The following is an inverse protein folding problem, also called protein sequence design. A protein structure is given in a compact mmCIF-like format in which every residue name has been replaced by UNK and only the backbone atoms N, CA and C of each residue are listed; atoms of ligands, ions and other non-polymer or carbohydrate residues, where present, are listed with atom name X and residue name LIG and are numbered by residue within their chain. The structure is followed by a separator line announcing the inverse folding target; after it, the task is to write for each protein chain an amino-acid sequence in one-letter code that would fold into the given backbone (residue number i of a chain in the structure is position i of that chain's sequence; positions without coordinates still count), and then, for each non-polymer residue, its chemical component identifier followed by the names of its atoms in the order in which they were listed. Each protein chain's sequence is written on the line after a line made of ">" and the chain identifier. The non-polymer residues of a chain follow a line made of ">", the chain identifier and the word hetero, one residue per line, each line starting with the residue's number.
data_IF_481678588508
#
_entry.id   IF_481678588508
#
_cell.length_a   1.000
_cell.length_b   1.000
_cell.length_c   1.000
_cell.angle_alpha   90.00
_cell.angle_beta   90.00
_cell.angle_gamma   90.00
#
_symmetry.space_group_name_H-M   'P 1'
#
loop_
_entity.id
_entity.type
_entity.pdbx_description
1 polymer ?
#
# COMPACT_ATOMS: atom_id res chain seq x y z
N UNK A 1 20.46 -31.18 -55.91
CA UNK A 1 19.90 -31.91 -54.61
C UNK A 1 21.42 -31.10 -53.56
N UNK A 2 20.24 -29.94 -52.63
CA UNK A 2 21.22 -29.64 -51.96
C UNK A 2 20.90 -29.60 -50.53
N UNK A 3 21.65 -30.13 -49.36
CA UNK A 3 20.91 -30.07 -48.10
C UNK A 3 22.05 -28.56 -47.55
N UNK A 4 20.29 -28.09 -46.90
CA UNK A 4 19.98 -27.25 -45.67
C UNK A 4 21.02 -27.52 -44.74
N UNK A 5 21.94 -26.30 -44.61
CA UNK A 5 22.77 -26.23 -43.51
C UNK A 5 21.44 -25.90 -42.15
N UNK A 6 21.90 -26.45 -41.10
CA UNK A 6 21.13 -25.90 -39.70
C UNK A 6 21.59 -25.04 -39.09
N UNK A 7 20.69 -23.93 -39.19
CA UNK A 7 20.94 -22.60 -38.43
C UNK A 7 21.31 -22.84 -36.43
N UNK A 8 21.63 -24.03 -35.99
CA UNK A 8 21.68 -24.02 -34.77
C UNK A 8 22.79 -25.06 -34.25
N UNK A 9 23.79 -24.37 -33.64
CA UNK A 9 24.99 -25.29 -33.08
C UNK A 9 25.20 -26.18 -32.29
N UNK A 10 25.58 -27.14 -32.13
CA UNK A 10 25.39 -28.27 -30.87
C UNK A 10 25.15 -27.88 -29.51
N UNK A 11 23.87 -28.00 -29.57
CA UNK A 11 22.93 -28.24 -28.12
C UNK A 11 23.79 -28.99 -26.93
N UNK A 12 24.60 -27.93 -26.31
CA UNK A 12 25.00 -29.34 -25.16
C UNK A 12 23.63 -29.00 -24.18
N UNK A 13 23.35 -30.28 -23.65
CA UNK A 13 22.40 -30.46 -22.83
C UNK A 13 22.89 -29.90 -21.12
N UNK A 14 23.36 -28.53 -21.64
CA UNK A 14 23.16 -28.65 -19.75
C UNK A 14 22.12 -28.37 -19.25
N UNK A 15 22.23 -29.88 -18.25
CA UNK A 15 20.96 -30.21 -17.29
C UNK A 15 21.12 -29.32 -16.07
N UNK A 16 22.01 -28.36 -16.32
CA UNK A 16 21.72 -27.34 -14.62
C UNK A 16 20.73 -26.42 -15.55
N UNK A 17 20.48 -25.77 -16.46
CA UNK A 17 19.03 -24.89 -16.74
C UNK A 17 17.45 -25.43 -16.76
N UNK A 18 17.52 -26.58 -16.42
CA UNK A 18 16.34 -27.11 -16.20
C UNK A 18 15.52 -26.61 -14.89
N UNK A 19 16.47 -26.58 -13.40
CA UNK A 19 15.87 -26.71 -12.58
C UNK A 19 15.34 -24.79 -12.12
N UNK A 20 15.89 -23.90 -13.08
CA UNK A 20 15.40 -22.66 -13.07
C UNK A 20 14.02 -21.98 -13.72
N UNK A 21 13.17 -23.57 -14.22
CA UNK A 21 12.46 -23.51 -14.95
C UNK A 21 11.02 -24.02 -13.97
N UNK A 22 11.07 -24.20 -13.09
CA UNK A 22 9.66 -24.64 -11.85
C UNK A 22 9.49 -23.38 -11.06
N UNK A 23 9.93 -21.77 -10.82
CA UNK A 23 9.61 -20.84 -9.86
C UNK A 23 9.53 -20.00 -10.84
N UNK A 24 8.46 -18.87 -11.21
CA UNK A 24 8.42 -17.94 -12.04
C UNK A 24 9.62 -17.10 -11.61
N UNK A 25 10.10 -15.95 -12.58
CA UNK A 25 10.79 -15.02 -12.85
C UNK A 25 11.12 -14.23 -11.61
N UNK A 26 12.19 -13.83 -11.09
CA UNK A 26 11.80 -12.86 -9.71
C UNK A 26 11.18 -11.65 -9.61
N UNK A 27 10.50 -11.52 -8.84
CA UNK A 27 9.32 -10.35 -8.59
C UNK A 27 7.75 -10.71 -9.24
N UNK A 28 7.77 -11.99 -10.00
CA UNK A 28 6.57 -12.70 -10.83
C UNK A 28 6.22 -13.47 -9.22
N UNK A 29 5.07 -13.36 -8.70
CA UNK A 29 4.39 -14.01 -7.84
C UNK A 29 3.03 -14.79 -8.47
N UNK A 30 3.06 -15.86 -8.46
CA UNK A 30 2.11 -16.93 -9.26
C UNK A 30 1.10 -18.02 -7.58
N UNK A 31 0.16 -17.49 -7.59
CA UNK A 31 -0.18 -18.15 -6.43
C UNK A 31 -1.43 -18.86 -6.73
N UNK A 32 -1.74 -20.12 -5.77
CA UNK A 32 -2.81 -20.96 -6.66
C UNK A 32 -4.27 -19.80 -6.50
N UNK A 33 -4.55 -19.55 -5.34
CA UNK A 33 -5.68 -18.91 -5.08
C UNK A 33 -6.36 -17.52 -5.98
N UNK A 34 -4.54 -16.53 -6.22
CA UNK A 34 -5.25 -15.70 -7.42
C UNK A 34 -5.34 -15.78 -8.54
N UNK A 35 -4.60 -17.34 -8.91
CA UNK A 35 -5.60 -17.47 -10.35
C UNK A 35 -6.66 -17.66 -9.93
N UNK A 36 -7.53 -18.44 -9.51
CA UNK A 36 -8.58 -18.80 -9.53
C UNK A 36 -9.21 -18.00 -9.17
N UNK A 37 -8.60 -16.43 -8.39
CA UNK A 37 -9.92 -15.19 -8.31
C UNK A 37 -9.98 -14.61 -9.52
N UNK A 38 -8.81 -14.78 -10.40
CA UNK A 38 -9.21 -14.51 -11.74
C UNK A 38 -9.86 -14.66 -12.80
N UNK A 39 -10.07 -16.37 -12.70
CA UNK A 39 -10.51 -17.23 -13.66
C UNK A 39 -12.23 -17.55 -13.48
N UNK A 40 -12.63 -17.38 -11.65
CA UNK A 40 -13.30 -17.70 -11.37
C UNK A 40 -14.73 -16.92 -11.60
N UNK A 41 -14.72 -15.43 -12.45
CA UNK A 41 -15.74 -15.32 -13.55
C UNK A 41 -16.74 -16.26 -13.89
N UNK A 42 -18.28 -16.35 -14.32
CA UNK A 42 -18.82 -17.36 -15.03
C UNK A 42 -18.49 -16.38 -16.74
N UNK A 43 -19.97 -16.22 -17.51
CA UNK A 43 -19.66 -15.90 -18.83
C UNK A 43 -19.53 -14.60 -19.23
N UNK A 44 -18.75 -14.61 -19.83
CA UNK A 44 -18.26 -12.72 -20.51
C UNK A 44 -19.22 -12.27 -20.38
N UNK A 45 -19.24 -11.14 -19.50
CA UNK A 45 -19.95 -9.91 -19.32
C UNK A 45 -20.69 -9.12 -20.23
N UNK A 46 -21.34 -8.18 -20.73
CA UNK A 46 -21.22 -7.65 -21.99
C UNK A 46 -20.07 -6.50 -22.16
N UNK A 47 -19.86 -6.12 -23.55
CA UNK A 47 -18.66 -5.44 -23.80
C UNK A 47 -18.42 -4.17 -22.62
N UNK A 48 -16.98 -4.03 -21.86
CA UNK A 48 -17.23 -3.13 -20.92
C UNK A 48 -17.09 -3.49 -19.16
N UNK A 49 -18.15 -4.54 -19.08
CA UNK A 49 -18.04 -5.41 -17.66
C UNK A 49 -16.67 -5.59 -16.99
N UNK A 50 -16.37 -5.13 -16.02
CA UNK A 50 -15.48 -5.43 -15.18
C UNK A 50 -15.14 -6.86 -14.88
N UNK A 51 -13.98 -7.34 -15.76
CA UNK A 51 -13.08 -8.43 -15.07
C UNK A 51 -12.98 -8.98 -13.95
N UNK A 52 -13.16 -9.92 -13.34
CA UNK A 52 -12.36 -10.67 -12.11
C UNK A 52 -11.26 -10.07 -11.41
N UNK A 53 -10.18 -9.76 -12.75
CA UNK A 53 -9.33 -9.55 -12.73
C UNK A 53 -9.05 -7.86 -12.26
N UNK A 54 -9.84 -6.95 -12.99
CA UNK A 54 -10.34 -5.96 -12.71
C UNK A 54 -10.86 -5.56 -11.57
N UNK A 55 -11.94 -6.41 -10.98
CA UNK A 55 -12.53 -5.92 -9.40
C UNK A 55 -11.66 -6.47 -8.41
N UNK A 56 -10.35 -7.31 -8.67
CA UNK A 56 -10.05 -7.30 -7.77
C UNK A 56 -8.58 -6.30 -7.64
N UNK A 57 -8.54 -5.89 -8.44
CA UNK A 57 -7.34 -4.36 -8.51
C UNK A 57 -8.06 -3.37 -8.22
N UNK A 58 -9.31 -3.11 -8.49
CA UNK A 58 -10.40 -2.09 -7.85
C UNK A 58 -10.78 -2.42 -6.34
N UNK A 59 -10.56 -3.36 -6.03
CA UNK A 59 -11.06 -3.79 -4.27
C UNK A 59 -9.82 -3.33 -4.03
N UNK A 60 -8.43 -3.58 -4.10
CA UNK A 60 -7.10 -2.89 -3.73
C UNK A 60 -7.07 -1.55 -3.44
N UNK A 61 -7.52 -0.76 -4.99
CA UNK A 61 -7.36 0.51 -4.71
C UNK A 61 -8.33 1.22 -3.95
N UNK A 62 -9.46 0.96 -3.35
CA UNK A 62 -10.37 1.23 -2.31
C UNK A 62 -9.66 1.06 -1.36
N UNK A 63 -9.20 0.12 -0.62
CA UNK A 63 -8.14 -0.42 0.84
C UNK A 63 -7.28 0.85 0.27
N UNK A 64 -6.29 0.79 -0.44
CA UNK A 64 -5.31 2.08 -0.64
C UNK A 64 -5.59 2.81 -0.62
N UNK A 65 -6.46 3.57 -0.62
CA UNK A 65 -7.73 4.97 -0.46
C UNK A 65 -8.21 4.98 0.81
N UNK A 66 -8.75 4.07 1.71
CA UNK A 66 -8.97 3.77 2.60
C UNK A 66 -8.16 4.15 3.74
N UNK A 67 -6.90 3.32 3.19
CA UNK A 67 -5.47 3.88 4.26
C UNK A 67 -5.02 4.73 4.23
N UNK A 68 -4.69 5.60 3.08
CA UNK A 68 -4.52 6.97 3.11
C UNK A 68 -5.65 7.97 3.60
N UNK A 69 -6.96 8.11 3.48
CA UNK A 69 -8.03 8.44 4.16
C UNK A 69 -7.58 8.73 5.01
N UNK A 70 -7.28 7.41 6.25
CA UNK A 70 -6.63 7.54 7.47
C UNK A 70 -5.56 8.15 7.88
N UNK A 71 -4.45 8.24 7.53
CA UNK A 71 -3.54 9.32 7.54
C UNK A 71 -3.99 10.33 7.17
N UNK A 72 -4.55 10.80 6.32
CA UNK A 72 -4.84 12.12 5.91
C UNK A 72 -6.30 12.69 7.30
N UNK A 73 -6.56 11.78 8.00
CA UNK A 73 -7.73 12.64 8.89
C UNK A 73 -6.95 12.80 9.97
N UNK A 74 -5.74 11.77 10.54
CA UNK A 74 -4.96 12.16 11.90
C UNK A 74 -4.18 13.07 11.05
N UNK A 75 -3.61 13.75 10.72
CA UNK A 75 -2.98 14.77 10.06
C UNK A 75 -3.66 15.62 10.47
N UNK A 76 -4.57 15.85 9.33
CA UNK A 76 -5.59 16.91 9.64
C UNK A 76 -6.38 17.30 11.30
N UNK A 77 -6.28 16.13 12.17
CA UNK A 77 -6.83 16.71 13.36
C UNK A 77 -5.54 17.06 14.23
N UNK A 78 -4.27 16.78 13.78
CA UNK A 78 -3.45 16.98 14.22
C UNK A 78 -3.10 19.08 14.40
N UNK A 79 -3.90 19.50 13.00
CA UNK A 79 -3.82 20.82 12.54
C UNK A 79 -4.82 21.72 13.25
N UNK A 80 -5.72 21.09 14.32
CA UNK A 80 -7.10 21.34 14.58
C UNK A 80 -7.10 21.10 16.41
N UNK A 81 -6.13 20.45 16.86
CA UNK A 81 -6.24 19.91 18.17
C UNK A 81 -4.77 20.23 18.50
N UNK A 82 -4.18 20.46 17.17
CA UNK A 82 -2.42 20.33 18.20
C UNK A 82 -1.80 19.25 18.32
N UNK A 83 -1.32 19.27 19.86
CA UNK A 83 -1.04 18.13 20.60
C UNK A 83 -1.77 17.60 21.79
N UNK A 84 -3.19 17.62 21.56
CA UNK A 84 -4.05 16.79 22.13
C UNK A 84 -4.41 15.75 21.54
N UNK A 85 -3.52 14.90 22.15
CA UNK A 85 -3.63 13.65 21.59
C UNK A 85 -4.54 12.72 21.76
N UNK A 86 -5.36 12.88 22.67
CA UNK A 86 -6.83 12.25 23.59
C UNK A 86 -7.27 13.07 22.72
N UNK A 87 -8.14 14.15 22.38
CA UNK A 87 -8.74 14.85 21.53
C UNK A 87 -8.90 14.13 19.80
N UNK A 88 -8.00 13.90 19.50
CA UNK A 88 -7.17 13.23 18.08
C UNK A 88 -7.83 11.98 18.48
N UNK A 89 -7.27 11.40 19.21
CA UNK A 89 -7.86 9.91 19.66
C UNK A 89 -9.26 9.30 19.26
N UNK A 90 -10.17 10.13 20.66
CA UNK A 90 -11.55 10.14 20.05
C UNK A 90 -12.27 10.74 18.53
N UNK A 91 -11.71 11.45 18.41
CA UNK A 91 -11.88 12.35 16.85
C UNK A 91 -11.68 10.61 15.89
N UNK A 92 -10.98 10.40 16.19
CA UNK A 92 -10.25 9.13 14.75
C UNK A 92 -11.33 7.73 15.09
N UNK A 93 -11.53 7.58 16.41
CA UNK A 93 -12.27 6.51 17.41
C UNK A 93 -12.31 5.19 16.74
N UNK A 94 -10.59 4.62 16.71
CA UNK A 94 -10.64 3.80 15.98
C UNK A 94 -8.56 3.61 16.54
N UNK A 95 -8.13 4.73 16.87
CA UNK A 95 -6.79 4.86 17.73
C UNK A 95 -7.00 5.08 19.01
N UNK A 96 -6.03 4.52 19.39
CA UNK A 96 -5.72 4.85 20.90
C UNK A 96 -4.78 6.51 21.05
N UNK A 97 -4.42 6.79 22.27
CA UNK A 97 -3.57 8.37 22.29
C UNK A 97 -2.52 7.99 21.95
N UNK A 98 -1.90 6.76 22.63
CA UNK A 98 -0.60 5.92 22.34
C UNK A 98 -0.26 6.02 20.32
N UNK A 99 -1.18 5.49 19.61
CA UNK A 99 -1.26 5.67 18.62
C UNK A 99 -1.06 6.69 17.77
N UNK A 100 -2.01 8.06 18.12
CA UNK A 100 -1.99 9.34 17.84
C UNK A 100 0.26 10.05 18.19
N UNK A 101 -0.01 9.58 19.48
CA UNK A 101 1.80 10.09 20.14
C UNK A 101 2.80 9.37 18.66
N UNK A 102 2.52 7.75 18.89
CA UNK A 102 4.20 7.43 17.49
C UNK A 102 3.30 8.16 16.18
N UNK A 103 2.63 8.02 15.96
CA UNK A 103 1.86 8.57 14.59
C UNK A 103 2.93 10.23 14.54
N UNK A 104 2.23 10.93 15.44
CA UNK A 104 3.52 12.39 15.46
C UNK A 104 4.96 12.12 15.60
N UNK A 105 5.33 11.20 15.85
CA UNK A 105 7.00 11.14 15.71
C UNK A 105 7.48 10.45 14.78
N UNK A 106 6.76 9.01 14.09
CA UNK A 106 7.15 8.44 13.06
C UNK A 106 6.92 9.17 11.75
N UNK A 107 5.59 10.35 11.70
CA UNK A 107 5.69 10.93 10.48
C UNK A 107 6.27 12.23 10.65
N UNK A 108 6.80 12.69 11.86
CA UNK A 108 6.94 14.07 12.28
C UNK A 108 7.55 14.85 10.32
N UNK A 109 8.45 14.46 10.06
CA UNK A 109 9.18 15.02 8.59
C UNK A 109 8.22 14.99 7.53
N UNK A 110 7.73 13.81 7.51
CA UNK A 110 7.32 13.11 6.05
C UNK A 110 5.95 13.89 5.92
N UNK A 111 5.31 13.97 6.85
CA UNK A 111 4.22 15.12 6.94
C UNK A 111 4.57 16.68 7.29
N UNK A 112 5.41 17.05 7.34
CA UNK A 112 6.28 18.24 7.91
C UNK A 112 4.87 18.63 8.96
N UNK A 113 4.79 17.40 10.36
CA UNK A 113 3.78 17.64 11.52
C UNK A 113 4.20 19.31 12.41
N UNK A 114 5.44 19.22 11.88
CA UNK A 114 6.07 20.51 12.77
C UNK A 114 5.57 22.00 12.15
N UNK A 115 5.26 21.97 11.06
CA UNK A 115 4.60 23.18 10.35
C UNK A 115 3.06 22.99 10.41
N UNK A 116 2.69 21.96 10.84
CA UNK A 116 1.38 21.84 10.79
C UNK A 116 0.62 22.47 12.18
N UNK A 117 1.97 21.81 12.85
CA UNK A 117 1.56 22.42 14.61
C UNK A 117 1.73 23.85 15.19
N UNK A 118 2.59 24.58 14.35
CA UNK A 118 3.20 25.71 14.45
C UNK A 118 1.94 26.49 14.30
N UNK A 119 1.29 26.26 12.81
CA UNK A 119 0.23 26.73 12.56
C UNK A 119 -0.99 27.22 13.44
N UNK A 120 -1.27 25.56 14.28
CA UNK A 120 -2.22 25.73 15.16
C UNK A 120 -1.76 26.48 16.23
N UNK A 121 -0.47 26.76 16.82
CA UNK A 121 0.25 27.38 18.12
C UNK A 121 0.04 28.80 18.05
N UNK A 122 0.06 29.24 16.26
CA UNK A 122 0.08 30.81 16.14
C UNK A 122 -1.65 31.16 16.21
N UNK A 123 -2.41 30.35 16.20
CA UNK A 123 -3.87 30.69 16.61
C UNK A 123 -4.00 30.69 17.70
N UNK A 124 -3.96 29.72 18.63
CA UNK A 124 -4.23 29.31 19.64
C UNK A 124 -3.37 29.41 21.04
N UNK A 125 -2.21 29.64 20.53
CA UNK A 125 -1.52 30.20 21.60
C UNK A 125 -0.51 28.69 21.65
N UNK A 126 1.01 28.61 22.64
CA UNK A 126 1.08 27.48 23.08
C UNK A 126 0.38 26.35 23.73
N UNK A 127 0.63 25.30 22.96
CA UNK A 127 0.09 24.40 24.19
C UNK A 127 0.78 24.08 25.40
N UNK A 128 -0.04 23.96 26.33
CA UNK A 128 0.61 23.35 27.54
C UNK A 128 0.96 22.01 27.83
N UNK A 129 1.89 21.77 27.22
CA UNK A 129 2.37 19.95 27.43
C UNK A 129 2.29 19.73 29.05
N UNK A 130 1.24 19.13 29.53
CA UNK A 130 1.10 18.95 31.02
C UNK A 130 1.80 17.55 31.07
N UNK A 131 2.75 17.04 30.60
CA UNK A 131 3.58 15.70 30.56
C UNK A 131 5.20 15.80 31.00
N UNK A 132 5.34 16.25 31.94
CA UNK A 132 6.73 16.21 32.87
C UNK A 132 6.52 15.85 34.17
N UNK A 133 6.60 14.48 33.85
CA UNK A 133 6.57 13.47 35.12
C UNK A 133 6.63 11.58 34.57
#
# INVERSE_FOLDING_TARGET
>A
MGTLRPTVGPMKRDKQLIKHKRRPPRGMHINHEDLMAMISSGPPGPPGAPTPGQQLLRHMENEVIALKRQVSHTKLSVRYFGKDFKAIAEIVGNKTENHVRSFFVTYRKRYNLDGVLREWEEEHGPVRTSEAE
#
